data_IF_967765469431
#
_entry.id   IF_967765469431
#
_cell.length_a   1.000
_cell.length_b   1.000
_cell.length_c   1.000
_cell.angle_alpha   90.00
_cell.angle_beta   90.00
_cell.angle_gamma   90.00
#
_symmetry.space_group_name_H-M   'P 1'
#
loop_
_entity.id
_entity.type
_entity.pdbx_description
1 polymer ?
#
# COMPACT_ATOMS: atom_id res chain seq x y z
N UNK A 1 -1.92 -8.37 1.25
CA UNK A 1 -2.14 -7.09 0.62
C UNK A 1 -0.79 -6.39 0.98
N UNK A 2 -0.45 -6.70 1.97
CA UNK A 2 0.29 -5.61 3.05
C UNK A 2 2.21 -6.62 2.60
N UNK A 3 2.23 -7.89 1.82
CA UNK A 3 3.39 -8.44 1.40
C UNK A 3 3.86 -7.89 0.04
N UNK A 4 3.52 -6.77 -0.33
CA UNK A 4 3.85 -6.05 -1.63
C UNK A 4 4.84 -4.94 -0.96
N UNK A 5 4.64 -4.82 0.12
CA UNK A 5 5.56 -3.28 0.86
C UNK A 5 7.09 -3.77 0.46
N UNK A 6 7.89 -4.98 0.86
CA UNK A 6 8.77 -5.22 0.75
C UNK A 6 9.85 -5.03 -0.59
N UNK A 7 8.72 -5.38 -1.48
CA UNK A 7 9.29 -5.03 -3.23
C UNK A 7 9.27 -4.19 -3.39
N UNK A 8 8.35 -3.01 -2.83
CA UNK A 8 7.63 -1.47 -3.09
C UNK A 8 8.69 -0.54 -2.76
N UNK A 9 9.04 -0.94 -1.64
CA UNK A 9 10.96 -0.22 -0.84
C UNK A 9 12.05 -0.28 -1.55
N UNK A 10 11.84 -1.40 -2.09
CA UNK A 10 13.53 -2.26 -2.63
C UNK A 10 13.14 -0.97 -4.02
N UNK A 11 12.26 -1.15 -5.10
CA UNK A 11 11.54 -0.47 -6.33
C UNK A 11 12.06 1.25 -6.17
N UNK A 12 11.24 1.46 -5.01
CA UNK A 12 11.40 2.65 -4.63
C UNK A 12 13.50 3.30 -4.06
N UNK A 13 13.94 2.12 -3.96
CA UNK A 13 15.51 2.54 -3.68
C UNK A 13 15.78 2.44 -2.33
N UNK A 14 14.29 2.58 -1.22
CA UNK A 14 15.25 2.05 0.15
C UNK A 14 14.73 0.87 0.75
N UNK A 15 15.66 1.06 2.06
CA UNK A 15 15.89 -0.30 3.01
C UNK A 15 14.10 -0.68 3.61
N UNK A 16 13.48 -1.56 3.34
CA UNK A 16 12.30 -1.50 4.22
C UNK A 16 12.08 -2.49 4.59
N UNK A 17 11.67 -2.54 6.26
CA UNK A 17 11.78 -3.09 6.93
C UNK A 17 10.50 -4.04 7.15
N UNK A 18 9.91 -5.23 7.39
CA UNK A 18 8.50 -5.65 7.43
C UNK A 18 8.42 -6.31 8.56
N UNK A 19 7.65 -6.22 9.33
CA UNK A 19 7.76 -7.04 10.62
C UNK A 19 6.46 -8.17 10.75
N UNK A 20 6.59 -8.95 10.66
CA UNK A 20 5.22 -10.27 10.38
C UNK A 20 5.61 -11.32 11.61
N UNK A 21 4.17 -11.58 12.18
CA UNK A 21 4.33 -12.70 13.36
C UNK A 21 3.73 -13.66 12.53
N UNK A 22 3.21 -14.07 11.88
CA UNK A 22 3.21 -14.82 10.72
C UNK A 22 4.32 -15.86 9.88
N UNK A 23 5.10 -16.95 10.58
CA UNK A 23 6.19 -17.44 10.03
C UNK A 23 6.32 -17.61 8.16
N UNK A 24 4.77 -18.45 8.09
CA UNK A 24 4.23 -19.08 6.51
C UNK A 24 4.17 -17.98 5.77
N UNK A 25 3.66 -16.45 6.09
CA UNK A 25 3.40 -15.44 5.74
C UNK A 25 4.84 -15.01 5.33
N UNK A 26 5.47 -14.86 5.93
CA UNK A 26 7.19 -14.15 5.81
C UNK A 26 7.84 -14.98 5.13
N UNK A 27 7.67 -16.39 5.16
CA UNK A 27 8.53 -17.56 4.15
C UNK A 27 8.01 -17.35 2.93
N UNK A 28 6.59 -17.55 2.56
CA UNK A 28 5.69 -17.10 1.43
C UNK A 28 6.43 -15.94 0.45
N UNK A 29 6.57 -15.27 1.03
CA UNK A 29 7.30 -13.81 0.38
C UNK A 29 8.82 -13.88 0.31
N UNK A 30 9.15 -14.45 1.38
CA UNK A 30 10.97 -14.66 0.64
C UNK A 30 11.01 -15.80 -0.17
N UNK A 31 10.01 -16.65 -0.49
CA UNK A 31 10.38 -17.73 -1.53
C UNK A 31 9.67 -17.12 -2.37
N UNK A 32 8.68 -15.78 -2.72
CA UNK A 32 8.56 -15.11 -4.03
C UNK A 32 9.54 -14.10 -4.44
N UNK A 33 10.44 -14.09 -3.63
CA UNK A 33 11.56 -12.82 -3.84
C UNK A 33 10.93 -11.79 -3.74
N UNK A 34 10.01 -11.65 -3.09
CA UNK A 34 9.59 -10.48 -3.15
C UNK A 34 9.73 -9.61 -1.27
N UNK A 35 10.68 -10.34 -0.60
CA UNK A 35 11.42 -10.40 0.39
C UNK A 35 12.89 -10.92 -0.18
N UNK A 36 14.07 -10.29 0.84
CA UNK A 36 15.03 -10.34 -0.13
C UNK A 36 15.56 -10.99 1.39
N UNK A 37 15.35 -10.90 2.67
CA UNK A 37 16.31 -11.29 3.80
C UNK A 37 15.43 -11.29 4.93
N UNK A 38 15.69 -12.33 5.85
CA UNK A 38 14.73 -12.22 7.34
C UNK A 38 15.65 -12.48 8.52
N UNK A 39 15.40 -11.81 9.75
CA UNK A 39 15.61 -12.12 10.97
C UNK A 39 14.99 -12.34 12.06
N UNK A 40 14.94 -13.63 13.24
CA UNK A 40 14.08 -13.15 13.96
C UNK A 40 14.78 -12.44 15.65
N UNK A 41 15.97 -11.84 15.30
CA UNK A 41 16.48 -11.81 16.41
C UNK A 41 16.77 -9.91 16.06
N UNK A 42 16.36 -9.07 16.93
CA UNK A 42 16.34 -7.62 17.14
C UNK A 42 17.59 -7.04 16.70
N UNK A 43 18.51 -7.29 17.76
CA UNK A 43 20.12 -6.87 17.33
C UNK A 43 20.57 -6.91 15.77
N UNK A 44 20.26 -8.34 15.20
CA UNK A 44 20.45 -8.86 13.82
C UNK A 44 19.97 -7.88 12.97
N UNK A 45 18.45 -7.29 13.35
CA UNK A 45 18.16 -5.93 12.60
C UNK A 45 18.46 -5.06 12.41
N UNK A 46 18.78 -4.42 13.77
CA UNK A 46 19.37 -3.19 13.85
C UNK A 46 20.70 -2.99 13.57
N UNK A 47 21.72 -4.18 13.61
CA UNK A 47 22.80 -3.94 12.79
C UNK A 47 22.64 -3.72 11.38
N UNK A 48 21.78 -4.30 10.70
CA UNK A 48 21.85 -4.73 9.25
C UNK A 48 21.52 -3.54 8.51
N UNK A 49 20.29 -2.58 9.70
CA UNK A 49 19.52 -1.82 8.93
C UNK A 49 21.01 -0.51 9.07
N UNK A 50 21.58 -0.09 10.16
CA UNK A 50 22.78 0.36 10.08
C UNK A 50 24.09 0.29 8.87
N UNK A 51 24.09 -0.90 8.67
CA UNK A 51 24.78 -1.60 7.56
C UNK A 51 24.81 -1.52 6.51
N UNK A 52 23.09 -1.25 6.10
CA UNK A 52 22.74 -0.95 4.33
C UNK A 52 22.69 0.06 4.20
N UNK A 53 21.84 1.51 5.40
CA UNK A 53 21.97 2.44 5.20
C UNK A 53 23.34 3.02 4.97
N UNK A 54 24.46 2.71 5.58
CA UNK A 54 26.11 2.78 5.59
C UNK A 54 26.00 3.12 4.05
N UNK A 55 25.76 1.60 3.07
CA UNK A 55 26.04 1.64 1.82
C UNK A 55 25.29 1.56 0.92
N UNK A 56 24.44 2.54 1.24
CA UNK A 56 22.86 2.67 0.41
C UNK A 56 22.62 2.08 -0.59
N UNK A 57 22.30 0.73 0.43
CA UNK A 57 21.82 -0.82 -0.39
C UNK A 57 20.53 -0.57 -0.24
N UNK A 58 19.72 -0.82 -1.11
CA UNK A 58 18.07 -0.94 -1.69
C UNK A 58 17.66 -2.49 -1.03
N UNK A 59 17.24 -2.98 0.21
CA UNK A 59 16.88 -3.96 0.69
C UNK A 59 15.63 -3.92 1.10
N UNK A 60 15.25 -5.89 1.55
CA UNK A 60 14.01 -5.52 2.07
C UNK A 60 14.01 -6.56 3.40
N UNK A 61 13.80 -6.17 4.27
CA UNK A 61 14.31 -6.84 5.85
C UNK A 61 13.12 -7.20 6.12
N UNK A 62 12.75 -8.61 6.53
CA UNK A 62 11.43 -9.32 7.30
C UNK A 62 12.09 -9.96 9.21
N UNK A 63 11.12 -8.72 9.80
CA UNK A 63 11.16 -9.32 11.24
C UNK A 63 10.35 -10.30 11.82
N UNK A 64 10.61 -11.38 11.85
CA UNK A 64 9.71 -12.59 12.38
C UNK A 64 9.66 -12.31 13.68
N UNK A 65 8.47 -11.62 13.59
CA UNK A 65 7.73 -11.28 15.32
C UNK A 65 7.25 -9.72 15.33
N UNK A 66 6.67 -9.05 16.27
CA UNK A 66 5.87 -8.38 16.36
C UNK A 66 6.22 -7.16 15.66
N UNK A 67 5.82 -5.77 14.73
CA UNK A 67 5.84 -4.86 14.94
C UNK A 67 6.24 -3.68 16.00
N UNK A 68 5.45 -4.04 17.01
CA UNK A 68 5.43 -3.03 18.12
C UNK A 68 7.09 -3.17 18.70
N UNK A 69 7.71 -4.73 19.08
CA UNK A 69 9.19 -4.55 19.42
C UNK A 69 9.85 -4.01 18.57
N UNK A 70 9.58 -4.04 17.66
CA UNK A 70 10.72 -3.09 16.70
C UNK A 70 10.22 -1.57 16.77
N UNK A 71 9.19 -1.30 16.76
CA UNK A 71 8.83 0.06 17.55
C UNK A 71 9.46 0.47 18.62
N UNK A 72 9.39 -0.11 19.68
CA UNK A 72 9.95 -0.02 20.93
C UNK A 72 11.14 0.09 21.20
N UNK A 73 12.19 -1.04 20.04
CA UNK A 73 13.47 -1.07 19.92
C UNK A 73 13.80 0.08 19.24
N UNK A 74 13.42 0.37 18.50
CA UNK A 74 13.92 1.80 17.52
C UNK A 74 13.86 3.02 18.76
N UNK A 75 12.59 3.51 19.54
CA UNK A 75 12.81 4.08 20.68
C UNK A 75 14.09 3.82 21.39
N UNK A 76 14.55 2.68 22.16
CA UNK A 76 15.38 2.23 22.80
C UNK A 76 16.97 2.69 21.93
N UNK A 77 17.21 2.55 20.53
CA UNK A 77 18.14 3.13 20.00
C UNK A 77 18.09 4.48 20.02
N UNK A 78 17.38 5.15 19.68
CA UNK A 78 16.60 6.48 19.62
C UNK A 78 17.39 7.21 20.89
N UNK A 79 16.77 6.77 21.94
CA UNK A 79 17.16 7.64 23.19
C UNK A 79 18.37 6.92 23.76
N UNK A 80 19.22 5.49 23.52
CA UNK A 80 20.63 5.41 23.64
C UNK A 80 21.56 6.35 22.78
N UNK A 81 21.38 6.46 21.60
CA UNK A 81 22.58 7.14 20.83
C UNK A 81 21.74 8.46 20.24
N UNK A 82 20.94 8.88 20.10
CA UNK A 82 20.03 9.97 18.98
C UNK A 82 20.02 10.03 17.68
N UNK A 83 20.43 8.57 17.64
CA UNK A 83 20.51 8.40 15.84
C UNK A 83 18.55 7.76 15.55
N UNK A 84 18.06 8.33 14.65
CA UNK A 84 16.85 8.29 13.74
C UNK A 84 17.02 7.09 13.04
N UNK A 85 16.67 5.79 13.27
CA UNK A 85 17.12 4.70 12.21
C UNK A 85 15.85 4.35 11.67
N UNK A 86 14.50 5.23 11.27
CA UNK A 86 13.84 5.17 10.36
C UNK A 86 13.33 6.51 10.51
N UNK A 87 13.00 6.88 8.91
CA UNK A 87 12.67 8.29 8.31
C UNK A 87 10.77 8.16 8.06
N UNK A 88 10.46 6.58 7.78
CA UNK A 88 9.23 6.60 7.09
C UNK A 88 8.76 5.72 7.31
N UNK A 89 7.36 5.79 8.29
CA UNK A 89 6.61 4.19 9.35
C UNK A 89 5.25 4.37 9.09
N UNK A 90 4.45 3.19 8.91
CA UNK A 90 3.79 3.01 8.26
C UNK A 90 2.65 1.86 9.40
N UNK A 91 1.75 1.25 8.74
CA UNK A 91 1.18 0.29 9.47
C UNK A 91 0.03 -0.69 8.43
N UNK A 92 -0.06 -1.78 8.32
CA UNK A 92 -0.62 -2.40 6.87
C UNK A 92 -1.02 -4.27 7.95
N UNK A 93 -1.48 -4.28 9.41
CA UNK A 93 -1.91 -5.19 9.91
C UNK A 93 -3.40 -4.93 9.70
N UNK A 94 -3.96 -6.42 9.82
CA UNK A 94 -5.35 -6.14 9.68
C UNK A 94 -6.07 -5.72 10.48
N UNK A 95 -6.41 -4.45 11.10
CA UNK A 95 -6.98 -3.75 12.30
C UNK A 95 -8.09 -3.73 12.01
N UNK A 96 -8.45 -3.51 10.70
CA UNK A 96 -10.20 -3.78 10.08
C UNK A 96 -10.97 -4.80 10.86
N UNK A 97 -10.44 -5.81 11.73
CA UNK A 97 -10.46 -6.66 12.14
C UNK A 97 -9.31 -7.45 13.01
N UNK A 98 -9.62 -6.68 14.28
CA UNK A 98 -7.85 -6.81 15.12
C UNK A 98 -8.64 -7.72 16.00
N UNK A 99 -9.50 -8.04 16.58
CA UNK A 99 -10.31 -9.49 17.45
C UNK A 99 -10.77 -10.32 16.77
N UNK A 100 -10.48 -10.84 15.30
CA UNK A 100 -11.35 -11.87 14.70
C UNK A 100 -9.49 -12.10 14.10
N UNK A 101 -8.06 -12.03 14.96
CA UNK A 101 -7.02 -12.41 13.69
C UNK A 101 -5.92 -11.78 12.93
N UNK A 102 -7.05 -10.23 13.07
CA UNK A 102 -6.19 -9.21 12.40
C UNK A 102 -5.17 -8.93 12.40
N UNK A 103 -4.54 -8.97 14.24
CA UNK A 103 -3.72 -8.07 15.07
C UNK A 103 -3.22 -8.76 15.88
N UNK A 104 -1.85 -9.05 16.06
CA UNK A 104 -1.18 -10.11 16.88
C UNK A 104 -0.91 -8.97 18.24
N UNK A 105 -1.41 -9.24 19.35
CA UNK A 105 -1.04 -8.59 20.25
C UNK A 105 0.80 -8.45 21.14
N UNK A 106 1.42 -8.11 20.81
CA UNK A 106 2.91 -7.77 21.60
C UNK A 106 3.34 -8.97 22.78
N UNK A 107 2.45 -9.17 23.39
CA UNK A 107 2.11 -9.86 24.69
C UNK A 107 2.49 -11.10 24.56
N UNK A 108 2.03 -11.72 23.23
CA UNK A 108 1.64 -13.39 23.27
C UNK A 108 2.40 -13.75 21.62
N UNK A 109 3.00 -15.06 22.17
CA UNK A 109 3.31 -15.68 20.41
C UNK A 109 2.41 -15.64 19.57
N UNK A 110 2.47 -15.58 18.15
CA UNK A 110 1.47 -15.88 17.13
C UNK A 110 0.55 -17.23 17.78
N UNK A 111 1.04 -18.39 17.79
CA UNK A 111 0.38 -19.67 18.98
C UNK A 111 -0.21 -19.45 19.70
N UNK A 112 0.22 -18.74 20.68
CA UNK A 112 -0.74 -18.31 22.17
C UNK A 112 -2.35 -17.28 21.23
N UNK A 113 -1.39 -16.25 20.35
CA UNK A 113 -2.88 -15.20 20.27
C UNK A 113 -4.31 -16.17 18.69
N UNK A 114 -3.65 -17.23 18.56
CA UNK A 114 -4.49 -17.99 17.94
C UNK A 114 -5.32 -19.01 18.67
N UNK A 115 -4.77 -19.81 19.73
CA UNK A 115 -5.54 -20.30 20.32
C UNK A 115 -5.95 -19.93 21.76
N UNK A 116 -5.40 -17.89 21.94
CA UNK A 116 -6.81 -17.42 22.59
C UNK A 116 -8.29 -16.74 22.13
N UNK A 117 -8.21 -16.61 20.70
CA UNK A 117 -8.95 -16.29 19.71
C UNK A 117 -10.53 -17.37 19.98
N UNK A 118 -10.34 -18.24 20.47
CA UNK A 118 -10.98 -19.39 20.73
C UNK A 118 -11.21 -19.75 22.32
N UNK A 119 -10.38 -19.68 23.23
CA UNK A 119 -10.56 -20.03 24.27
C UNK A 119 -10.75 -18.87 25.04
N UNK A 120 -10.40 -17.30 25.21
CA UNK A 120 -10.84 -15.96 25.73
C UNK A 120 -10.72 -15.16 24.92
N UNK A 121 -12.08 -14.23 23.87
CA UNK A 121 -11.59 -13.90 22.94
C UNK A 121 -11.76 -12.20 23.72
N UNK A 122 -12.08 -11.93 25.20
CA UNK A 122 -12.00 -10.99 25.72
C UNK A 122 -10.80 -10.67 26.47
N UNK A 123 -10.19 -11.08 27.22
CA UNK A 123 -8.67 -11.45 26.93
C UNK A 123 -7.80 -10.70 25.82
N UNK A 124 -8.06 -11.63 25.13
CA UNK A 124 -7.44 -11.35 23.38
C UNK A 124 -7.78 -9.96 23.50
N UNK A 125 -9.11 -9.38 23.53
CA UNK A 125 -9.41 -8.00 23.15
C UNK A 125 -8.84 -6.61 23.96
N UNK A 126 -8.38 -7.12 24.99
CA UNK A 126 -7.94 -6.40 26.24
C UNK A 126 -6.42 -6.21 26.09
N UNK A 127 -5.85 -7.27 25.86
CA UNK A 127 -4.06 -7.56 25.42
C UNK A 127 -3.74 -6.88 23.79
N UNK A 128 -5.09 -7.17 22.96
CA UNK A 128 -4.81 -6.01 21.56
C UNK A 128 -4.96 -4.73 21.88
N UNK A 129 -5.96 -4.23 22.88
CA UNK A 129 -5.61 -2.79 23.22
C UNK A 129 -4.79 -1.81 23.69
N UNK A 130 -3.67 -2.83 24.53
CA UNK A 130 -2.45 -2.36 25.47
C UNK A 130 -1.90 -2.35 24.43
N UNK A 131 -1.52 -3.40 23.28
CA UNK A 131 -0.51 -3.69 22.46
C UNK A 131 -0.95 -2.44 21.62
N UNK A 132 -2.13 -1.86 20.85
CA UNK A 132 -2.30 -0.69 20.32
C UNK A 132 -1.66 0.56 20.61
N UNK A 133 -1.96 0.79 22.07
CA UNK A 133 -1.33 1.87 23.39
C UNK A 133 0.26 1.63 22.70
N UNK A 134 1.01 0.62 23.01
CA UNK A 134 2.00 0.45 23.39
C UNK A 134 2.53 1.05 22.12
N UNK A 135 2.34 0.36 20.74
CA UNK A 135 2.65 0.94 19.76
C UNK A 135 2.29 2.03 18.75
N UNK A 136 1.34 2.75 19.00
CA UNK A 136 1.05 4.29 19.31
C UNK A 136 2.31 5.04 20.22
N UNK A 137 2.41 4.96 21.52
CA UNK A 137 3.74 5.40 22.33
C UNK A 137 4.96 5.62 21.49
N UNK A 138 5.63 4.66 21.15
CA UNK A 138 6.39 4.20 20.16
C UNK A 138 6.69 5.26 19.11
N UNK A 139 5.41 5.47 18.32
CA UNK A 139 5.49 5.83 17.02
C UNK A 139 5.30 7.05 17.41
N UNK A 140 4.50 7.78 18.96
CA UNK A 140 4.86 9.18 19.15
C UNK A 140 6.05 9.50 19.08
N UNK A 141 6.52 9.18 19.98
CA UNK A 141 7.78 9.46 20.46
C UNK A 141 9.08 9.76 19.06
N UNK A 142 9.28 8.58 18.20
CA UNK A 142 9.79 8.45 17.23
C UNK A 142 9.24 9.64 16.10
N UNK A 143 8.11 10.01 16.10
CA UNK A 143 7.21 11.36 15.17
C UNK A 143 8.08 12.49 16.03
N UNK A 144 7.81 12.76 17.41
CA UNK A 144 8.56 13.50 17.79
C UNK A 144 9.75 14.22 17.81
N UNK A 145 10.40 12.81 17.01
CA UNK A 145 11.84 12.92 16.78
C UNK A 145 12.41 12.89 15.29
N UNK A 146 11.10 13.16 14.66
CA UNK A 146 10.91 13.47 12.89
C UNK A 146 10.86 12.75 11.97
N UNK A 147 10.22 11.46 12.69
CA UNK A 147 9.51 10.23 11.59
C UNK A 147 8.64 11.13 11.09
N UNK A 148 8.75 10.81 9.98
CA UNK A 148 6.99 10.96 9.10
C UNK A 148 6.10 9.21 9.13
N UNK A 149 5.15 8.95 9.75
CA UNK A 149 4.20 8.27 10.14
C UNK A 149 3.05 8.55 9.19
N UNK A 150 2.34 7.85 8.39
CA UNK A 150 0.64 7.80 8.10
C UNK A 150 0.44 6.08 8.47
N UNK A 151 -1.17 6.41 8.04
CA UNK A 151 -1.72 4.77 8.27
C UNK A 151 -2.40 5.12 6.66
N UNK A 152 -2.31 3.19 6.98
CA UNK A 152 -2.27 2.64 5.16
C UNK A 152 -3.85 2.30 4.72
N UNK A 153 -4.32 2.80 5.18
CA UNK A 153 -6.10 2.53 5.13
C UNK A 153 -6.70 1.46 5.51
N UNK A 154 -6.17 0.99 6.75
CA UNK A 154 -6.00 -0.59 7.71
C UNK A 154 -7.16 -0.57 8.58
N UNK A 155 -7.37 0.86 9.43
CA UNK A 155 -8.54 1.47 10.40
C UNK A 155 -7.48 1.18 11.61
N UNK A 156 -5.71 1.10 11.48
CA UNK A 156 -5.01 1.58 12.78
C UNK A 156 -5.55 2.34 13.99
N UNK A 157 -5.27 3.55 13.26
CA UNK A 157 -5.40 4.97 14.27
C UNK A 157 -6.76 4.66 14.65
N UNK A 158 -7.90 4.30 13.78
CA UNK A 158 -9.44 4.28 14.51
C UNK A 158 -9.30 3.56 15.78
N UNK A 159 -9.00 1.85 15.63
CA UNK A 159 -8.67 1.11 16.52
C UNK A 159 -7.98 1.74 17.77
N UNK A 160 -6.88 1.63 17.04
CA UNK A 160 -6.10 2.36 18.37
C UNK A 160 -6.39 3.95 19.12
N UNK A 161 -7.09 4.69 18.63
CA UNK A 161 -8.28 5.08 19.64
C UNK A 161 -8.88 4.94 20.59
N UNK A 162 -10.15 3.71 19.59
CA UNK A 162 -10.92 2.77 20.34
C UNK A 162 -10.42 2.04 21.65
N UNK A 163 -8.94 1.80 21.64
CA UNK A 163 -8.31 1.05 22.79
C UNK A 163 -7.74 2.33 23.85
N UNK A 164 -8.19 4.04 23.38
CA UNK A 164 -7.27 4.89 24.29
C UNK A 164 -6.22 5.38 24.04
N UNK A 165 -5.78 5.05 22.52
CA UNK A 165 -4.09 5.37 22.75
C UNK A 165 -4.02 6.79 21.84
N UNK A 166 -3.07 7.76 22.41
CA UNK A 166 -3.05 9.02 21.75
C UNK A 166 -2.43 9.33 20.46
N UNK A 167 -4.02 9.22 19.79
CA UNK A 167 -3.86 9.39 18.54
C UNK A 167 -4.68 10.67 17.74
N UNK A 168 -4.83 11.34 18.51
CA UNK A 168 -5.89 12.80 18.16
C UNK A 168 -4.65 13.78 17.67
N UNK A 169 -5.08 14.55 16.83
CA UNK A 169 -4.50 15.96 16.52
C UNK A 169 -4.55 16.59 17.55
N UNK A 170 -3.40 17.47 17.73
CA UNK A 170 -3.56 18.56 18.89
C UNK A 170 -4.53 19.80 18.17
N UNK A 171 -5.03 20.06 18.94
CA UNK A 171 -5.63 21.71 18.75
C UNK A 171 -7.47 21.45 18.17
N UNK A 172 -7.66 19.77 17.71
CA UNK A 172 -8.96 19.63 17.06
C UNK A 172 -9.98 19.15 18.28
N UNK A 173 -11.03 19.62 18.08
CA UNK A 173 -12.21 18.44 18.66
C UNK A 173 -12.85 17.95 17.85
N UNK A 174 -12.31 17.42 16.73
CA UNK A 174 -12.94 16.05 15.50
C UNK A 174 -12.57 15.20 16.11
N UNK A 175 -13.81 14.36 16.64
CA UNK A 175 -13.40 12.61 17.19
C UNK A 175 -13.12 11.89 15.74
N UNK A 176 -12.84 12.30 14.55
CA UNK A 176 -12.03 11.57 13.05
C UNK A 176 -10.70 12.33 13.09
N UNK A 177 -10.26 13.04 13.56
CA UNK A 177 -9.01 13.97 13.03
C UNK A 177 -7.81 13.30 13.53
N UNK A 178 -6.91 12.90 13.07
CA UNK A 178 -6.13 11.69 13.73
C UNK A 178 -4.56 12.92 13.61
N UNK A 179 -3.68 12.60 14.41
CA UNK A 179 -2.08 13.58 14.40
C UNK A 179 -1.29 12.87 13.43
N UNK A 180 -1.86 11.94 12.14
CA UNK A 180 -1.39 11.06 11.45
C UNK A 180 -1.92 10.94 10.65
N UNK A 181 -2.07 11.44 8.91
CA UNK A 181 -2.90 11.41 8.15
C UNK A 181 -2.95 9.93 7.53
N UNK A 182 -4.14 9.82 6.89
CA UNK A 182 -4.13 8.65 5.93
C UNK A 182 -3.80 8.59 4.56
N UNK A 183 -2.49 7.68 4.03
CA UNK A 183 -1.46 7.97 3.05
C UNK A 183 -2.69 8.69 2.01
N UNK A 184 -4.32 8.19 2.39
CA UNK A 184 -5.10 8.95 1.03
C UNK A 184 -5.17 10.26 1.60
N UNK A 185 -5.49 10.85 3.00
CA UNK A 185 -5.70 12.13 2.87
C UNK A 185 -4.76 13.13 2.86
N UNK A 186 -3.39 12.30 2.62
CA UNK A 186 -2.23 13.18 2.42
C UNK A 186 -1.60 13.34 1.43
N UNK A 187 -1.99 11.82 0.21
CA UNK A 187 -1.24 11.56 -0.91
C UNK A 187 -2.03 11.38 -2.14
N UNK A 188 -2.90 10.22 -1.94
CA UNK A 188 -3.42 9.68 -3.05
C UNK A 188 -5.08 10.66 -3.37
N UNK A 189 -5.36 11.07 -2.36
CA UNK A 189 -6.16 11.90 -2.81
C UNK A 189 -6.74 13.11 -3.61
N UNK A 190 -4.89 13.60 -3.59
CA UNK A 190 -4.46 14.80 -4.86
C UNK A 190 -4.15 13.90 -5.84
N UNK A 191 -3.66 12.82 -5.87
CA UNK A 191 -2.69 12.03 -7.28
C UNK A 191 -4.21 11.42 -8.09
N UNK A 192 -5.41 11.42 -6.99
CA UNK A 192 -6.68 10.79 -7.68
C UNK A 192 -7.38 12.22 -8.16
N UNK A 193 -7.15 13.26 -8.04
CA UNK A 193 -7.79 14.73 -8.08
C UNK A 193 -7.44 15.12 -10.10
N UNK A 194 -5.73 14.99 -9.52
CA UNK A 194 -5.19 14.67 -11.15
C UNK A 194 -5.60 13.59 -12.11
N UNK A 195 -6.42 12.60 -12.01
CA UNK A 195 -7.08 11.78 -12.52
C UNK A 195 -6.36 10.26 -12.47
N UNK A 196 -5.26 10.45 -11.79
CA UNK A 196 -4.29 8.94 -11.84
C UNK A 196 -4.94 8.06 -10.96
N UNK A 197 -4.76 6.78 -11.36
CA UNK A 197 -5.49 5.68 -10.86
C UNK A 197 -4.71 4.43 -11.40
N UNK A 198 -5.26 3.32 -10.59
CA UNK A 198 -4.54 2.31 -11.20
C UNK A 198 -5.33 1.94 -12.80
N UNK A 199 -4.42 1.39 -13.64
CA UNK A 199 -4.56 1.25 -14.94
C UNK A 199 -4.39 -0.51 -15.10
N UNK A 200 -4.68 -1.60 -15.52
CA UNK A 200 -4.04 -2.71 -15.16
C UNK A 200 -4.78 -3.66 -16.56
N UNK A 201 -3.64 -4.12 -17.01
CA UNK A 201 -4.12 -5.00 -18.46
C UNK A 201 -3.52 -6.34 -18.07
N UNK A 202 -4.37 -7.32 -19.22
CA UNK A 202 -4.35 -8.60 -18.65
C UNK A 202 -3.63 -8.97 -20.19
N UNK A 203 -3.01 -9.97 -20.87
CA UNK A 203 -2.41 -10.19 -21.96
C UNK A 203 -3.22 -11.76 -22.04
N UNK A 204 -4.16 -11.57 -23.31
CA UNK A 204 -5.50 -13.21 -23.05
C UNK A 204 -4.53 -14.77 -23.72
N UNK A 205 -2.67 -14.23 -24.60
CA UNK A 205 -2.48 -14.92 -24.75
C UNK A 205 -1.57 -16.03 -23.99
N UNK A 206 -1.80 -15.59 -22.83
CA UNK A 206 -1.18 -16.12 -21.73
C UNK A 206 0.62 -16.05 -21.78
N UNK A 207 1.38 -15.21 -22.84
CA UNK A 207 2.49 -15.35 -23.16
C UNK A 207 3.17 -14.05 -22.77
N UNK A 208 4.52 -14.11 -21.73
CA UNK A 208 5.37 -13.73 -21.56
C UNK A 208 5.91 -12.42 -22.32
N UNK A 209 6.11 -12.76 -23.32
CA UNK A 209 6.60 -12.32 -24.70
C UNK A 209 5.98 -10.96 -24.80
N UNK A 210 4.38 -11.21 -25.26
CA UNK A 210 3.22 -10.12 -25.05
C UNK A 210 2.93 -8.93 -23.80
N UNK A 211 3.39 -9.78 -22.66
CA UNK A 211 3.57 -8.52 -21.58
C UNK A 211 4.71 -7.79 -21.63
N UNK A 212 5.59 -8.25 -22.10
CA UNK A 212 6.66 -7.53 -21.90
C UNK A 212 6.73 -6.12 -23.41
N UNK A 213 5.92 -6.88 -23.89
CA UNK A 213 5.61 -5.74 -25.44
C UNK A 213 5.11 -4.82 -25.10
N UNK A 214 3.32 -4.92 -24.17
CA UNK A 214 2.73 -4.41 -23.83
C UNK A 214 3.67 -3.37 -22.36
N UNK A 215 4.31 -3.58 -21.76
CA UNK A 215 5.37 -3.04 -20.86
C UNK A 215 6.04 -2.18 -21.65
N UNK A 216 7.00 -2.47 -22.68
CA UNK A 216 7.76 -1.52 -23.58
C UNK A 216 6.66 -0.33 -24.66
N UNK A 217 5.71 -0.93 -24.69
CA UNK A 217 4.87 0.11 -25.62
C UNK A 217 4.13 1.16 -24.23
N UNK A 218 3.57 0.84 -23.23
CA UNK A 218 3.27 1.73 -21.85
C UNK A 218 4.54 2.53 -21.76
N UNK A 219 5.58 2.00 -21.67
CA UNK A 219 6.80 2.96 -21.38
C UNK A 219 7.22 3.96 -22.39
N UNK A 220 6.91 3.64 -23.58
CA UNK A 220 6.88 4.59 -24.62
C UNK A 220 6.22 5.09 -25.15
N UNK A 221 4.75 5.13 -24.71
CA UNK A 221 3.84 5.99 -24.14
C UNK A 221 4.08 7.63 -23.48
N UNK A 222 4.27 6.63 -22.11
CA UNK A 222 4.31 7.58 -20.99
C UNK A 222 5.39 8.70 -21.12
N UNK A 223 6.54 7.99 -21.63
CA UNK A 223 7.61 9.00 -22.16
C UNK A 223 7.44 9.83 -23.14
N UNK A 224 6.72 9.86 -24.13
CA UNK A 224 6.29 10.72 -24.93
C UNK A 224 5.54 11.39 -24.63
N UNK A 225 4.91 11.35 -23.68
CA UNK A 225 3.74 12.56 -22.42
C UNK A 225 4.21 13.36 -21.83
N UNK A 226 5.75 12.48 -20.84
CA UNK A 226 6.67 13.09 -19.80
C UNK A 226 7.22 14.01 -20.64
N UNK A 227 7.40 14.01 -22.13
CA UNK A 227 8.62 14.88 -22.65
C UNK A 227 7.90 16.42 -23.37
N UNK A 228 6.62 16.60 -22.72
CA UNK A 228 5.52 18.21 -22.89
C UNK A 228 5.95 18.74 -21.99
N UNK A 229 5.16 19.85 -22.04
CA UNK A 229 5.28 20.57 -20.98
C UNK A 229 4.08 20.70 -19.91
N UNK A 230 3.97 19.65 -18.74
CA UNK A 230 3.30 19.28 -18.01
C UNK A 230 3.70 20.20 -16.66
N UNK A 231 2.25 20.34 -15.84
CA UNK A 231 2.93 20.68 -14.43
C UNK A 231 3.42 19.23 -13.48
N UNK A 232 4.42 20.01 -12.82
CA UNK A 232 5.75 19.12 -12.03
C UNK A 232 4.90 18.39 -11.23
N UNK A 233 3.62 18.31 -10.99
CA UNK A 233 2.71 17.25 -10.29
C UNK A 233 2.42 15.72 -10.79
N UNK A 234 2.00 16.58 -12.50
CA UNK A 234 1.78 15.67 -13.21
C UNK A 234 2.84 14.90 -13.92
N UNK A 235 4.24 15.24 -13.95
CA UNK A 235 4.85 14.93 -14.67
C UNK A 235 6.01 14.06 -13.73
N UNK A 236 5.57 14.10 -12.16
CA UNK A 236 6.44 13.47 -10.86
C UNK A 236 5.59 12.02 -11.11
N UNK A 237 4.23 12.23 -11.45
CA UNK A 237 3.30 10.64 -11.29
C UNK A 237 3.87 9.88 -13.20
N UNK A 238 4.02 10.58 -13.91
CA UNK A 238 4.59 9.64 -15.07
C UNK A 238 5.96 9.30 -14.92
N UNK A 239 6.44 10.28 -14.44
CA UNK A 239 8.18 9.47 -13.93
C UNK A 239 8.07 8.82 -13.08
N UNK A 240 7.13 8.46 -11.85
CA UNK A 240 7.09 7.41 -10.71
C UNK A 240 7.07 6.10 -11.77
N UNK A 241 5.53 6.22 -12.39
CA UNK A 241 4.82 4.74 -13.05
C UNK A 241 6.03 4.27 -14.23
N UNK A 242 7.08 5.42 -15.00
CA UNK A 242 7.66 4.97 -15.76
C UNK A 242 8.77 3.99 -15.35
N UNK A 243 9.43 4.27 -14.03
CA UNK A 243 10.35 3.80 -13.47
C UNK A 243 9.87 2.61 -12.67
N UNK A 244 8.52 2.46 -12.62
CA UNK A 244 8.34 1.20 -11.92
C UNK A 244 8.18 0.56 -13.30
N UNK A 245 7.01 0.78 -14.40
CA UNK A 245 7.27 -0.60 -15.68
C UNK A 245 8.57 -0.55 -16.04
N UNK A 246 9.78 0.02 -16.00
CA UNK A 246 11.17 -0.19 -16.37
C UNK A 246 11.67 -1.76 -15.40
N UNK A 247 11.29 -1.45 -14.52
CA UNK A 247 11.66 -2.40 -13.11
C UNK A 247 10.65 -3.56 -13.09
N UNK A 248 9.18 -3.48 -13.26
CA UNK A 248 8.49 -4.65 -12.94
C UNK A 248 8.48 -5.71 -14.01
N UNK A 249 8.99 -6.07 -14.91
CA UNK A 249 9.66 -7.09 -15.52
C UNK A 249 10.97 -7.82 -15.03
N UNK A 250 11.48 -7.21 -14.20
CA UNK A 250 12.98 -7.83 -13.45
C UNK A 250 12.73 -8.78 -12.00
N UNK A 251 11.77 -7.95 -11.78
CA UNK A 251 11.10 -8.37 -10.54
C UNK A 251 10.17 -9.41 -10.50
N UNK A 252 9.60 -10.07 -11.56
CA UNK A 252 9.09 -11.74 -11.76
C UNK A 252 7.88 -11.71 -11.09
N UNK A 253 6.99 -10.47 -10.79
CA UNK A 253 6.11 -10.51 -9.80
C UNK A 253 4.35 -11.18 -10.17
N UNK A 254 4.79 -11.71 -12.02
CA UNK A 254 3.17 -12.02 -12.71
C UNK A 254 3.10 -13.44 -11.57
N UNK A 255 2.25 -13.61 -11.12
CA UNK A 255 1.58 -15.07 -10.83
C UNK A 255 -0.01 -15.30 -11.62
N UNK A 256 0.15 -16.26 -12.52
CA UNK A 256 -1.33 -16.71 -13.07
C UNK A 256 -1.14 -16.02 -14.40
N UNK A 257 -2.09 -15.25 -14.72
CA UNK A 257 -2.35 -14.63 -16.04
C UNK A 257 -1.09 -13.46 -15.78
N UNK A 258 -0.92 -13.35 -17.76
CA UNK A 258 -0.04 -12.14 -18.27
C UNK A 258 -0.38 -11.02 -18.07
N UNK A 259 -0.22 -10.19 -16.45
CA UNK A 259 -0.68 -9.08 -16.19
C UNK A 259 0.06 -8.03 -15.62
N UNK A 260 -0.05 -6.48 -16.09
CA UNK A 260 0.64 -5.64 -15.55
C UNK A 260 -0.27 -4.34 -14.96
N UNK A 261 0.06 -3.76 -14.16
CA UNK A 261 -0.70 -2.72 -13.75
C UNK A 261 0.59 -1.20 -13.52
N UNK A 262 -0.13 -0.19 -13.82
CA UNK A 262 0.83 1.15 -13.51
C UNK A 262 -0.59 2.43 -12.90
N UNK A 263 -0.19 3.30 -12.57
CA UNK A 263 -1.20 4.31 -12.57
C UNK A 263 -1.16 5.50 -13.66
N UNK A 264 -2.14 6.00 -14.33
CA UNK A 264 -1.82 6.99 -15.38
C UNK A 264 -3.07 8.03 -15.34
N UNK A 265 -3.33 8.82 -15.79
CA UNK A 265 -4.58 9.58 -15.61
C UNK A 265 -4.96 9.39 -17.26
N UNK A 266 -6.37 10.02 -17.28
CA UNK A 266 -7.30 10.56 -18.44
C UNK A 266 -6.73 9.90 -19.76
N UNK A 267 -5.71 10.89 -19.76
CA UNK A 267 -4.74 11.03 -21.12
C UNK A 267 -3.78 10.17 -21.39
N UNK A 268 -3.08 9.17 -20.46
CA UNK A 268 -1.87 8.08 -20.37
C UNK A 268 -3.00 6.76 -20.88
N UNK A 269 -4.36 6.92 -19.83
CA UNK A 269 -5.01 5.45 -19.87
C UNK A 269 -5.74 5.18 -21.49
N UNK A 270 -6.10 6.63 -22.44
CA UNK A 270 -6.49 6.39 -23.63
C UNK A 270 -5.47 6.55 -24.38
N UNK A 271 -4.09 6.82 -24.37
CA UNK A 271 -2.89 6.58 -25.57
C UNK A 271 -2.59 5.17 -25.39
N UNK A 272 -2.74 4.67 -23.99
CA UNK A 272 -1.93 3.32 -23.71
C UNK A 272 -3.05 2.47 -24.38
N UNK A 273 -4.43 2.33 -24.42
CA UNK A 273 -5.22 1.75 -24.98
C UNK A 273 -5.42 1.52 -26.24
N UNK A 274 -5.38 2.98 -27.12
CA UNK A 274 -5.04 2.63 -28.12
C UNK A 274 -3.91 2.18 -29.14
N UNK A 275 -2.88 2.47 -28.49
CA UNK A 275 -1.63 1.51 -28.74
C UNK A 275 -1.22 0.24 -28.67
N UNK A 276 -2.50 -0.18 -27.38
CA UNK A 276 -2.46 -2.10 -27.12
C UNK A 276 -2.95 -2.09 -28.42
N UNK A 277 -4.44 -1.56 -28.58
CA UNK A 277 -5.45 -2.10 -29.55
C UNK A 277 -4.92 -1.98 -31.12
N UNK A 278 -3.88 -1.17 -31.09
CA UNK A 278 -3.16 -0.99 -32.22
C UNK A 278 -2.20 -1.71 -32.53
N UNK A 279 -1.25 -2.49 -31.51
CA UNK A 279 -0.50 -3.66 -32.02
C UNK A 279 -0.85 -5.07 -31.60
N UNK A 280 -2.15 -5.46 -31.28
CA UNK A 280 -2.97 -6.29 -31.58
C UNK A 280 -3.44 -6.28 -33.28
N UNK A 281 -4.34 -5.45 -33.51
CA UNK A 281 -4.02 -5.69 -34.58
C UNK A 281 -3.08 -5.37 -35.63
N UNK A 282 -2.23 -5.10 -35.45
CA UNK A 282 -1.03 -5.46 -36.55
C UNK A 282 0.10 -6.78 -36.20
N UNK A 283 -1.01 -7.64 -35.33
CA UNK A 283 -0.49 -8.67 -34.46
C UNK A 283 1.12 -8.69 -34.01
N UNK A 284 1.72 -7.25 -33.00
CA UNK A 284 2.92 -6.89 -32.46
C UNK A 284 2.38 -7.98 -30.97
N UNK A 285 1.28 -7.79 -30.89
CA UNK A 285 0.42 -8.59 -29.82
C UNK A 285 -0.09 -9.61 -30.39
N UNK A 286 0.11 -11.27 -29.90
CA UNK A 286 -0.48 -12.18 -30.15
C UNK A 286 -1.65 -12.40 -30.17
N UNK A 287 -2.51 -11.75 -29.13
CA UNK A 287 -4.14 -11.93 -28.75
C UNK A 287 -4.55 -10.97 -28.23
N UNK A 288 -5.77 -10.88 -28.16
CA UNK A 288 -6.46 -9.18 -27.04
C UNK A 288 -6.03 -8.90 -25.91
N UNK A 289 -5.63 -7.62 -25.72
CA UNK A 289 -5.48 -7.18 -24.49
C UNK A 289 -6.92 -6.76 -23.60
N UNK A 290 -7.01 -7.21 -22.64
CA UNK A 290 -8.14 -6.57 -21.66
C UNK A 290 -7.51 -5.98 -20.71
N UNK A 291 -8.05 -4.50 -20.71
CA UNK A 291 -8.23 -3.21 -20.07
C UNK A 291 -9.05 -3.69 -18.39
N UNK A 292 -8.16 -3.42 -17.76
CA UNK A 292 -9.43 -3.01 -16.14
C UNK A 292 -8.77 -2.23 -15.24
N UNK A 293 -9.03 -2.41 -13.99
CA UNK A 293 -8.88 -1.54 -12.75
C UNK A 293 -9.33 -1.93 -11.19
N UNK A 294 -8.92 -1.87 -10.52
CA UNK A 294 -8.47 -1.67 -8.91
C UNK A 294 -10.44 -0.52 -9.00
N UNK A 295 -10.77 -0.30 -8.12
CA UNK A 295 -12.01 -0.07 -7.18
C UNK A 295 -11.30 0.95 -6.40
N UNK A 296 -9.87 0.97 -5.92
CA UNK A 296 -8.88 2.02 -5.54
C UNK A 296 -8.98 3.11 -6.83
N UNK A 297 -9.85 3.74 -7.39
CA UNK A 297 -9.40 4.33 -8.40
C UNK A 297 -10.30 5.89 -7.95
N UNK A 298 -10.44 7.52 -9.38
CA UNK A 298 -10.61 8.40 -8.90
C UNK A 298 -12.02 8.60 -8.83
N UNK A 299 -12.70 7.48 -9.53
CA UNK A 299 -14.54 7.73 -9.24
C UNK A 299 -15.02 6.70 -9.38
N UNK A 300 -14.44 5.49 -8.74
CA UNK A 300 -14.65 3.97 -8.71
C UNK A 300 -15.53 3.63 -7.30
N UNK A 301 -14.79 4.11 -6.31
CA UNK A 301 -15.43 3.89 -5.30
C UNK A 301 -15.67 5.56 -4.52
N UNK A 302 -16.72 5.50 -3.41
CA UNK A 302 -17.21 6.60 -2.32
C UNK A 302 -16.93 5.97 -0.91
N UNK A 303 -15.99 6.62 -0.24
CA UNK A 303 -15.22 5.85 1.02
C UNK A 303 -14.71 6.85 1.73
N UNK A 304 -15.32 7.40 2.82
CA UNK A 304 -15.14 8.53 3.50
C UNK A 304 -13.90 8.34 4.74
N UNK A 305 -13.47 6.58 4.69
CA UNK A 305 -12.30 6.23 5.55
C UNK A 305 -10.97 6.35 4.97
N UNK A 306 -11.15 6.45 3.58
CA UNK A 306 -10.12 6.14 2.42
C UNK A 306 -10.08 6.99 1.13
N UNK A 307 -10.88 6.24 0.27
CA UNK A 307 -10.81 7.57 -1.39
C UNK A 307 -11.53 8.12 -0.93
N UNK A 308 -12.22 8.23 -0.56
CA UNK A 308 -13.10 10.23 -0.47
C UNK A 308 -12.74 10.56 1.23
N UNK A 309 -11.45 10.09 1.55
CA UNK A 309 -11.36 10.81 2.98
C UNK A 309 -10.14 12.24 2.87
N UNK A 310 -10.62 12.39 1.84
CA UNK A 310 -9.43 14.35 1.64
C UNK A 310 -10.56 14.94 1.13
N UNK A 311 -11.93 14.62 1.39
CA UNK A 311 -13.38 15.37 0.42
C UNK A 311 -13.86 15.99 1.93
N UNK A 312 -13.85 17.16 1.74
CA UNK A 312 -14.34 18.02 3.33
C UNK A 312 -15.86 18.98 2.99
N UNK A 313 -16.21 18.79 1.78
CA UNK A 313 -17.40 19.49 1.69
C UNK A 313 -19.06 18.64 2.16
N UNK A 314 -18.64 17.66 2.63
CA UNK A 314 -19.40 16.89 3.37
C UNK A 314 -19.81 15.83 2.76
N UNK A 315 -19.52 15.80 1.49
CA UNK A 315 -20.07 15.00 0.45
C UNK A 315 -19.60 13.85 0.19
N UNK A 316 -18.20 13.39 1.18
CA UNK A 316 -17.16 11.92 1.38
C UNK A 316 -18.44 10.59 1.60
N UNK A 317 -19.40 10.88 2.51
CA UNK A 317 -20.69 10.24 3.03
C UNK A 317 -21.88 9.55 2.22
N UNK A 318 -21.98 10.60 0.66
CA UNK A 318 -22.59 9.79 -0.20
C UNK A 318 -22.13 8.55 -0.53
N UNK A 319 -22.82 8.01 -1.98
CA UNK A 319 -22.22 7.07 -2.74
C UNK A 319 -22.81 7.66 -4.32
N UNK A 320 -23.46 8.83 -5.06
CA UNK A 320 -23.42 9.74 -5.92
C UNK A 320 -22.39 9.22 -7.32
N UNK A 321 -21.01 9.29 -6.82
CA UNK A 321 -19.92 9.07 -7.44
C UNK A 321 -19.55 7.90 -8.05
N UNK A 322 -20.15 7.03 -7.27
CA UNK A 322 -19.42 5.40 -7.57
C UNK A 322 -20.75 5.06 -8.61
N UNK A 323 -21.89 4.97 -8.52
CA UNK A 323 -23.03 4.71 -8.58
C UNK A 323 -22.81 5.13 -10.29
N UNK A 324 -22.41 6.60 -10.19
CA UNK A 324 -22.37 7.22 -12.13
C UNK A 324 -21.31 6.89 -12.09
N UNK A 325 -20.23 6.22 -11.96
CA UNK A 325 -19.33 5.78 -12.53
C UNK A 325 -19.58 4.42 -13.21
N UNK A 326 -20.09 3.79 -12.41
CA UNK A 326 -20.68 2.77 -12.50
C UNK A 326 -22.06 2.63 -13.85
N UNK A 327 -22.97 3.21 -13.90
CA UNK A 327 -23.56 3.54 -14.92
C UNK A 327 -23.18 4.29 -16.21
N UNK A 328 -22.30 5.07 -15.82
CA UNK A 328 -21.31 6.00 -16.64
C UNK A 328 -20.34 5.25 -17.75
N UNK A 329 -20.18 3.87 -17.31
CA UNK A 329 -19.56 2.94 -18.09
C UNK A 329 -20.04 2.03 -18.63
N UNK A 330 -21.17 2.16 -18.12
CA UNK A 330 -21.91 0.65 -18.70
C UNK A 330 -22.49 0.56 -20.65
N UNK A 331 -22.98 2.25 -20.07
CA UNK A 331 -23.43 2.56 -21.80
C UNK A 331 -22.10 3.06 -22.36
N UNK A 332 -21.10 3.12 -22.34
CA UNK A 332 -19.89 4.02 -22.57
C UNK A 332 -18.66 2.99 -23.42
N UNK A 333 -19.27 1.12 -23.47
CA UNK A 333 -19.29 0.27 -24.36
C UNK A 333 -17.61 -0.60 -23.42
N UNK A 334 -17.62 -0.32 -21.96
CA UNK A 334 -17.08 -1.03 -21.32
C UNK A 334 -17.33 -2.53 -21.15
N UNK A 335 -16.73 -3.64 -21.66
CA UNK A 335 -17.15 -4.81 -22.16
C UNK A 335 -17.74 -5.48 -20.93
N UNK A 336 -17.54 -5.75 -19.38
CA UNK A 336 -18.36 -5.49 -18.15
C UNK A 336 -18.19 -4.46 -17.11
N UNK A 337 -19.17 -4.05 -16.26
CA UNK A 337 -19.08 -3.38 -15.26
C UNK A 337 -19.41 -4.16 -13.91
N UNK A 338 -19.33 -3.37 -12.66
CA UNK A 338 -18.87 -3.97 -11.65
C UNK A 338 -19.50 -2.91 -10.72
N UNK A 339 -20.45 -2.97 -9.72
CA UNK A 339 -20.80 -2.20 -8.27
C UNK A 339 -20.93 -2.83 -7.23
N UNK A 340 -19.82 -2.80 -5.83
CA UNK A 340 -19.44 -3.68 -4.63
C UNK A 340 -19.88 -2.91 -3.88
N UNK A 341 -20.06 -3.55 -2.63
CA UNK A 341 -20.37 -2.83 -1.12
C UNK A 341 -19.24 -3.11 -0.30
N UNK A 342 -18.82 -2.44 0.43
CA UNK A 342 -17.83 -2.76 1.59
C UNK A 342 -16.46 -2.91 1.11
N UNK A 343 -15.93 -2.68 -0.22
CA UNK A 343 -14.65 -2.83 -1.32
C UNK A 343 -13.64 -2.10 -0.07
N UNK A 344 -12.56 -3.03 0.64
CA UNK A 344 -11.10 -2.17 1.45
C UNK A 344 -11.45 -2.14 2.81
N UNK A 345 -12.51 -1.63 3.49
CA UNK A 345 -12.91 -0.80 4.47
C UNK A 345 -14.01 -1.42 5.04
N UNK A 346 -14.56 -2.80 4.45
CA UNK A 346 -15.32 -3.67 5.05
C UNK A 346 -16.59 -2.89 5.03
N UNK A 347 -18.12 -3.79 5.30
CA UNK A 347 -19.43 -3.42 5.49
C UNK A 347 -20.11 -2.97 6.59
#
# INVERSE_FOLDING_TARGET
MSGAQAKAAVICGCIGVVAEMSEEALMKRHAQGWLQEYTDNLDVLIKRIRETRAKKEATSIGYLGNVVDVWERLVAEYEATGELLVELGSDQTSCHNPFGGGYCPVQLSFQEAEEMLAKDPYRLKTLVQESLRRQIAAINKLADAGLFFWDYGNAFLLEARRAGADVSKPGTEDPLTFRYPSYVQDIMGDIFSLGFGPFRWVCTSGDPADLQTSDDIAYNVLATICSEDLPKNVQQQYADNMRWIKEAGKHKMVVGSQARILYSDQRGRVKIAQAFNDAVRVGKIKAPVVLSRDHHDVSGTDSPFRETSNVYDGSAFTADMAVQNFVGDAFRGATWVALHNGGGVGW
#
